data_IF_696461508927
#
_entry.id   IF_696461508927
#
_cell.length_a   1.000
_cell.length_b   1.000
_cell.length_c   1.000
_cell.angle_alpha   90.00
_cell.angle_beta   90.00
_cell.angle_gamma   90.00
#
_symmetry.space_group_name_H-M   'P 1'
#
loop_
_entity.id
_entity.type
_entity.pdbx_description
1 polymer ?
#
# COMPACT_ATOMS: atom_id res chain seq x y z
N UNK A 1 5.62 0.38 -22.14
CA UNK A 1 4.77 1.30 -21.82
C UNK A 1 3.87 0.45 -21.05
N UNK A 2 2.66 0.00 -21.42
CA UNK A 2 1.53 -0.44 -21.31
C UNK A 2 1.78 -1.49 -20.24
N UNK A 3 2.67 -2.30 -20.65
CA UNK A 3 3.11 -3.59 -19.70
C UNK A 3 3.38 -3.42 -18.69
N UNK A 4 4.60 -2.61 -18.14
CA UNK A 4 5.14 -1.93 -17.49
C UNK A 4 4.59 -1.24 -16.38
N UNK A 5 3.37 -0.72 -17.03
CA UNK A 5 2.10 -0.38 -15.96
C UNK A 5 1.38 -1.09 -15.38
N UNK A 6 1.13 -2.25 -16.29
CA UNK A 6 0.50 -3.47 -15.36
C UNK A 6 1.37 -4.03 -14.81
N UNK A 7 2.42 -4.69 -14.94
CA UNK A 7 3.32 -5.41 -13.82
C UNK A 7 3.68 -4.52 -12.43
N UNK A 8 3.39 -3.42 -12.60
CA UNK A 8 3.70 -2.32 -11.38
C UNK A 8 2.85 -2.65 -10.57
N UNK A 9 1.64 -2.50 -11.25
CA UNK A 9 0.11 -2.68 -10.51
C UNK A 9 -0.14 -3.73 -10.06
N UNK A 10 0.66 -4.96 -10.60
CA UNK A 10 0.12 -6.37 -10.08
C UNK A 10 1.46 -6.78 -9.07
N UNK A 11 2.78 -6.09 -8.84
CA UNK A 11 3.52 -6.22 -7.96
C UNK A 11 2.51 -5.05 -6.70
N UNK A 12 2.18 -3.81 -6.78
CA UNK A 12 1.65 -3.23 -5.63
C UNK A 12 0.31 -4.28 -4.28
N UNK A 13 -0.19 -4.28 -5.81
CA UNK A 13 -1.53 -5.18 -4.82
C UNK A 13 -0.84 -6.64 -4.64
N UNK A 14 0.24 -6.96 -4.78
CA UNK A 14 0.84 -8.13 -4.48
C UNK A 14 1.10 -7.52 -2.78
N UNK A 15 1.97 -6.94 -2.90
CA UNK A 15 2.33 -6.34 -1.79
C UNK A 15 1.58 -5.77 -0.53
N UNK A 16 0.46 -5.05 -1.56
CA UNK A 16 -0.61 -4.48 -0.16
C UNK A 16 -1.32 -5.70 0.49
N UNK A 17 -1.53 -6.94 -0.57
CA UNK A 17 -2.51 -8.12 0.28
C UNK A 17 -0.84 -8.97 1.18
N UNK A 18 -0.23 -8.62 1.00
CA UNK A 18 1.01 -9.29 2.01
C UNK A 18 0.82 -8.72 3.28
N UNK A 19 0.66 -7.28 3.10
CA UNK A 19 0.70 -6.42 4.35
C UNK A 19 -0.76 -6.84 5.26
N UNK A 20 -1.74 -6.68 4.58
CA UNK A 20 -3.13 -7.01 4.94
C UNK A 20 -3.09 -8.69 5.70
N UNK A 21 -2.48 -9.35 5.00
CA UNK A 21 -2.50 -11.08 5.35
C UNK A 21 -1.30 -10.63 6.85
N UNK A 22 -0.13 -10.36 7.16
CA UNK A 22 0.31 -10.01 7.55
C UNK A 22 0.27 -9.29 8.73
N UNK A 23 -0.80 -8.07 9.12
CA UNK A 23 -0.40 -6.90 10.04
C UNK A 23 -2.06 -7.10 10.18
N UNK A 24 -3.26 -7.78 9.66
CA UNK A 24 -4.59 -7.91 9.76
C UNK A 24 -5.07 -6.39 9.99
N UNK A 25 -5.92 -6.13 11.15
CA UNK A 25 -6.47 -5.01 10.54
C UNK A 25 -5.44 -4.00 11.32
N UNK A 26 -4.38 -3.98 11.33
CA UNK A 26 -3.02 -2.72 11.57
C UNK A 26 -2.44 -2.54 10.74
N UNK A 27 -2.55 -3.12 9.78
CA UNK A 27 -1.94 -3.12 8.16
C UNK A 27 -1.87 -1.26 7.81
N UNK A 28 -3.15 -0.54 7.78
CA UNK A 28 -3.07 0.88 7.95
C UNK A 28 -2.42 1.44 8.77
N UNK A 29 -2.69 1.23 10.12
CA UNK A 29 -1.47 2.03 11.06
C UNK A 29 0.22 1.68 10.69
N UNK A 30 0.81 0.58 10.55
CA UNK A 30 1.83 -0.33 10.04
C UNK A 30 2.47 0.67 8.86
N UNK A 31 1.41 1.21 7.81
CA UNK A 31 1.99 1.50 6.60
C UNK A 31 1.90 3.14 6.57
N UNK A 32 1.32 3.55 7.25
CA UNK A 32 0.97 5.34 8.00
C UNK A 32 2.20 5.81 8.83
N UNK A 33 2.35 5.38 10.09
CA UNK A 33 4.11 4.79 10.71
C UNK A 33 4.78 5.04 9.89
N UNK A 34 4.84 4.04 9.37
CA UNK A 34 6.37 3.84 8.26
C UNK A 34 6.13 5.14 7.39
N UNK A 35 5.37 5.58 6.63
CA UNK A 35 4.95 6.91 6.04
C UNK A 35 5.66 8.02 6.54
N UNK A 36 5.50 8.28 8.01
CA UNK A 36 5.47 9.06 8.91
C UNK A 36 6.91 9.05 8.98
N UNK A 37 7.52 7.73 9.36
CA UNK A 37 8.95 8.19 9.01
C UNK A 37 10.02 8.07 7.98
N UNK A 38 9.59 8.07 6.91
CA UNK A 38 10.19 8.12 5.92
C UNK A 38 10.16 9.58 5.36
N UNK A 39 8.65 10.44 5.89
CA UNK A 39 8.63 11.64 5.64
C UNK A 39 9.46 12.26 7.08
N UNK A 40 9.69 12.24 8.21
CA UNK A 40 10.72 12.52 9.17
C UNK A 40 12.26 12.66 8.42
N UNK A 41 12.45 11.26 8.10
CA UNK A 41 13.75 11.00 7.38
C UNK A 41 13.93 11.61 5.40
N UNK A 42 13.34 12.53 5.25
CA UNK A 42 13.13 13.71 3.66
C UNK A 42 12.87 11.86 3.27
N UNK A 43 12.89 10.75 2.73
CA UNK A 43 12.41 10.20 2.18
C UNK A 43 11.15 10.29 1.93
N UNK A 44 10.69 11.23 0.33
CA UNK A 44 9.56 11.26 -0.14
C UNK A 44 9.01 10.25 -0.69
N UNK A 45 9.93 9.06 -1.47
CA UNK A 45 9.57 8.54 -2.16
C UNK A 45 9.09 7.63 -2.08
N UNK A 46 9.98 6.80 -0.34
CA UNK A 46 9.30 6.02 0.34
C UNK A 46 8.17 6.24 1.05
N UNK A 47 7.90 7.64 1.17
CA UNK A 47 6.21 7.83 1.74
C UNK A 47 5.86 7.60 0.74
N UNK A 48 5.97 7.60 -0.26
CA UNK A 48 4.68 8.26 -1.65
C UNK A 48 4.02 6.59 -1.81
N UNK A 49 5.25 5.75 -2.14
CA UNK A 49 4.89 4.01 -2.30
C UNK A 49 4.51 3.24 -1.56
N UNK A 50 4.57 4.07 0.05
CA UNK A 50 3.89 3.11 1.35
C UNK A 50 2.11 3.70 1.25
N UNK A 51 1.82 4.77 1.79
CA UNK A 51 0.89 5.76 1.13
C UNK A 51 0.02 4.97 -0.10
N UNK A 52 0.69 4.50 -1.41
CA UNK A 52 0.14 4.34 -2.71
C UNK A 52 -0.41 2.53 -2.26
N UNK A 53 0.06 1.66 -1.22
CA UNK A 53 0.10 0.59 -0.92
C UNK A 53 -0.97 0.50 0.16
N UNK A 54 -1.12 1.39 1.45
CA UNK A 54 -2.04 1.40 2.07
C UNK A 54 -3.38 2.45 1.39
N UNK A 55 -3.39 2.68 0.13
CA UNK A 55 -4.89 3.20 -0.90
C UNK A 55 -5.29 1.89 -1.61
N UNK A 56 -4.13 1.14 -2.06
CA UNK A 56 -4.62 -0.27 -2.46
C UNK A 56 -5.36 -0.99 -1.82
N UNK A 57 -5.14 -1.30 -0.30
CA UNK A 57 -5.87 -1.80 0.88
C UNK A 57 -7.25 -1.69 0.68
N UNK A 58 -7.34 -0.43 1.50
CA UNK A 58 -8.31 0.80 1.30
C UNK A 58 -9.30 0.38 -0.15
N UNK A 59 -9.38 0.33 -0.85
CA UNK A 59 -9.72 0.29 -2.24
C UNK A 59 -10.52 -1.32 -2.23
N UNK A 60 -9.31 -1.91 -1.88
CA UNK A 60 -9.55 -3.79 -2.23
C UNK A 60 -10.68 -3.56 -0.58
N UNK A 61 -10.53 -3.16 0.42
CA UNK A 61 -11.64 -3.29 1.82
C UNK A 61 -13.07 -2.66 0.76
N UNK A 62 -12.91 -1.49 0.43
CA UNK A 62 -14.36 -0.72 -0.37
C UNK A 62 -14.84 -1.79 -1.24
N UNK A 63 -13.94 -3.23 -1.99
CA UNK A 63 -15.33 -3.51 -3.14
C UNK A 63 -15.24 -4.95 -2.24
N UNK A 64 -14.11 -5.61 -1.23
CA UNK A 64 -14.97 -6.44 -0.53
C UNK A 64 -16.55 -6.37 0.32
N UNK A 65 -16.35 -4.81 0.59
CA UNK A 65 -17.86 -3.99 1.45
C UNK A 65 -19.54 -3.73 0.86
N UNK A 66 -18.63 -3.92 -0.74
CA UNK A 66 -20.17 -4.35 -1.79
C UNK A 66 -20.46 -5.31 -2.31
N UNK A 67 -19.75 -6.60 -2.09
CA UNK A 67 -20.35 -7.98 -2.60
C UNK A 67 -21.13 -8.47 -1.39
#
# INVERSE_FOLDING_TARGET
MRREIREIHDLTDRVAAYYRAKYGQRAMTVLEEAAQYCEDNADLHGRNRLLRLRDEILLSEMQDATE
#
